data_IF_955397604897
#
_entry.id   IF_955397604897
#
_cell.length_a   1.000
_cell.length_b   1.000
_cell.length_c   1.000
_cell.angle_alpha   90.00
_cell.angle_beta   90.00
_cell.angle_gamma   90.00
#
_symmetry.space_group_name_H-M   'P 1'
#
loop_
_entity.id
_entity.type
_entity.pdbx_description
1 polymer ?
#
# COMPACT_ATOMS: atom_id res chain seq x y z
N UNK A 1 27.28 -13.93 4.52
CA UNK A 1 26.22 -12.80 4.50
C UNK A 1 26.44 -12.10 3.79
N UNK A 2 25.65 -11.65 2.91
CA UNK A 2 25.55 -11.16 1.70
C UNK A 2 25.91 -9.34 1.87
N UNK A 3 26.73 -8.74 0.81
CA UNK A 3 27.41 -7.79 0.88
C UNK A 3 26.27 -6.51 0.62
N UNK A 4 26.94 -5.90 1.12
CA UNK A 4 25.87 -4.28 0.45
C UNK A 4 25.80 -4.18 -1.12
N UNK A 5 26.62 -4.42 -2.50
CA UNK A 5 26.23 -4.24 -3.07
C UNK A 5 25.06 -5.37 -3.79
N UNK A 6 25.72 -6.78 -3.27
CA UNK A 6 24.07 -7.78 -3.85
C UNK A 6 22.81 -7.67 -3.39
N UNK A 7 22.92 -6.94 -2.00
CA UNK A 7 21.41 -6.59 -1.05
C UNK A 7 20.99 -5.44 -2.32
N UNK A 8 21.36 -4.46 -3.17
CA UNK A 8 21.34 -3.57 -3.70
C UNK A 8 20.70 -3.79 -5.11
N UNK A 9 21.18 -4.67 -5.58
CA UNK A 9 20.80 -5.55 -7.04
C UNK A 9 19.72 -6.51 -6.32
N UNK A 10 19.74 -6.87 -5.68
CA UNK A 10 18.44 -7.18 -5.44
C UNK A 10 17.05 -6.61 -4.76
N UNK A 11 17.29 -5.62 -4.37
CA UNK A 11 16.39 -4.77 -4.38
C UNK A 11 16.01 -4.11 -6.03
N UNK A 12 17.12 -3.99 -6.87
CA UNK A 12 16.72 -3.24 -8.02
C UNK A 12 16.38 -4.12 -9.18
N UNK A 13 16.23 -5.52 -8.80
CA UNK A 13 15.81 -6.32 -9.44
C UNK A 13 14.59 -6.69 -9.28
N UNK A 14 14.03 -6.36 -8.24
CA UNK A 14 12.97 -6.76 -7.38
C UNK A 14 11.12 -5.81 -7.99
N UNK A 15 10.34 -6.68 -8.43
CA UNK A 15 9.02 -5.68 -9.60
C UNK A 15 8.13 -5.32 -8.07
N UNK A 16 7.86 -4.14 -8.32
CA UNK A 16 7.14 -3.39 -7.32
C UNK A 16 6.05 -2.67 -7.97
N UNK A 17 4.69 -2.63 -7.25
CA UNK A 17 3.67 -1.92 -8.27
C UNK A 17 3.17 -1.15 -7.05
N UNK A 18 2.31 -0.08 -6.94
CA UNK A 18 2.08 1.10 -5.96
C UNK A 18 0.82 1.32 -6.58
N UNK A 19 -0.14 0.77 -6.10
CA UNK A 19 -2.13 1.34 -6.34
C UNK A 19 -2.41 1.73 -5.09
N UNK A 20 -3.45 2.66 -5.49
CA UNK A 20 -4.38 3.44 -4.14
C UNK A 20 -5.50 3.73 -4.83
N UNK A 21 -6.17 3.58 -3.70
CA UNK A 21 -7.72 4.75 -3.82
C UNK A 21 -8.01 5.27 -2.64
N UNK A 22 -8.29 6.63 -2.81
CA UNK A 22 -8.95 7.99 -2.40
C UNK A 22 -10.06 8.33 -2.73
N UNK A 23 -10.82 9.02 -1.86
CA UNK A 23 -11.66 10.06 -1.70
C UNK A 23 -11.47 11.15 -1.77
N UNK A 24 -10.19 11.44 -0.67
CA UNK A 24 -9.80 12.60 -0.15
C UNK A 24 -8.77 13.13 -0.12
N UNK A 25 -7.51 12.01 -1.51
CA UNK A 25 -6.31 12.87 -1.48
C UNK A 25 -5.34 12.23 -0.84
N UNK A 26 -5.80 11.74 0.61
CA UNK A 26 -4.70 11.34 1.93
C UNK A 26 -4.02 10.21 1.40
N UNK A 27 -4.75 8.80 0.94
CA UNK A 27 -3.93 8.08 0.89
C UNK A 27 -3.46 8.25 -1.04
N UNK A 28 -3.84 8.72 -1.60
CA UNK A 28 -2.83 9.63 -2.64
C UNK A 28 -1.55 9.75 -2.46
N UNK A 29 -1.25 11.06 -1.50
CA UNK A 29 0.03 11.35 -0.85
C UNK A 29 0.94 10.25 -0.46
N UNK A 30 -0.10 9.61 0.61
CA UNK A 30 1.06 8.39 1.11
C UNK A 30 1.32 7.75 -0.20
N UNK A 31 0.81 7.66 -0.97
CA UNK A 31 1.31 6.05 -1.87
C UNK A 31 2.26 7.05 -2.58
N UNK A 32 2.45 7.76 -2.82
CA UNK A 32 3.57 9.05 -3.69
C UNK A 32 4.32 9.08 -2.83
N UNK A 33 4.74 9.27 -1.75
CA UNK A 33 6.05 9.05 -0.80
C UNK A 33 6.43 7.21 -0.77
N UNK A 34 5.57 6.30 -0.49
CA UNK A 34 5.68 5.07 -0.75
C UNK A 34 6.64 4.76 -2.53
N UNK A 35 5.78 5.25 -3.05
CA UNK A 35 6.55 5.27 -4.58
C UNK A 35 7.63 5.36 -4.56
N UNK A 36 8.19 6.56 -4.48
CA UNK A 36 9.22 7.49 -4.36
C UNK A 36 10.42 6.79 -3.43
N UNK A 37 9.95 6.19 -2.63
CA UNK A 37 11.08 5.21 -1.24
C UNK A 37 11.63 3.93 -2.24
N UNK A 38 10.90 3.71 -2.82
CA UNK A 38 11.01 2.16 -3.51
C UNK A 38 10.55 2.18 -5.13
N UNK A 39 11.29 3.41 -5.65
CA UNK A 39 11.39 3.31 -7.07
C UNK A 39 10.71 3.16 -7.95
N UNK A 40 9.21 2.87 -7.59
CA UNK A 40 8.17 2.71 -8.45
C UNK A 40 7.06 4.07 -8.83
N UNK A 41 6.40 3.62 -9.43
CA UNK A 41 5.26 4.67 -9.25
C UNK A 41 3.90 4.54 -9.00
N UNK A 42 3.06 5.77 -8.36
CA UNK A 42 1.82 5.19 -7.12
C UNK A 42 0.77 5.62 -8.85
N UNK A 43 -0.15 4.88 -8.79
CA UNK A 43 -1.28 4.56 -9.51
C UNK A 43 -2.59 3.89 -9.23
N UNK A 44 -3.55 4.85 -9.67
CA UNK A 44 -4.91 4.73 -9.16
C UNK A 44 -5.27 3.01 -9.16
N UNK A 45 -5.85 2.07 -8.35
CA UNK A 45 -6.85 0.68 -8.60
C UNK A 45 -7.19 0.79 -9.78
N UNK A 46 -7.48 1.97 -10.47
CA UNK A 46 -8.21 1.37 -11.57
C UNK A 46 -7.27 1.20 -12.86
N UNK A 47 -6.01 1.30 -12.55
CA UNK A 47 -5.12 1.14 -13.78
C UNK A 47 -4.65 -0.03 -13.26
N UNK A 48 -4.71 -0.91 -14.41
CA UNK A 48 -4.41 -2.54 -14.20
C UNK A 48 -3.14 -3.44 -13.68
N UNK A 49 -2.05 -4.46 -13.31
CA UNK A 49 -1.11 -4.49 -13.20
C UNK A 49 -0.60 -5.53 -14.23
N UNK A 50 -0.22 -5.27 -15.03
CA UNK A 50 -0.39 -5.50 -16.81
C UNK A 50 1.31 -6.89 -16.85
N UNK A 51 1.91 -6.77 -15.66
CA UNK A 51 3.07 -7.80 -15.69
C UNK A 51 3.11 -8.39 -14.17
N UNK A 52 3.99 -9.40 -13.62
CA UNK A 52 3.80 -9.79 -12.68
C UNK A 52 4.77 -9.14 -11.88
N UNK A 53 4.34 -8.92 -10.49
CA UNK A 53 5.34 -7.72 -9.65
C UNK A 53 5.09 -8.94 -8.49
N UNK A 54 6.25 -8.83 -7.44
CA UNK A 54 6.93 -9.50 -6.41
C UNK A 54 6.31 -8.81 -5.12
N UNK A 55 5.70 -7.76 -5.27
CA UNK A 55 5.07 -6.90 -3.78
C UNK A 55 4.51 -5.87 -4.74
N UNK A 56 2.95 -5.69 -4.48
CA UNK A 56 2.11 -4.98 -4.18
C UNK A 56 1.70 -3.86 -3.16
N UNK A 57 2.22 -2.70 -2.76
CA UNK A 57 2.12 -2.15 -2.11
C UNK A 57 0.25 -1.37 -2.28
N UNK A 58 -0.42 -1.94 -1.34
CA UNK A 58 -1.88 -1.35 -1.66
C UNK A 58 -2.53 0.01 -0.54
N UNK A 59 -2.58 1.23 -1.67
CA UNK A 59 -2.87 2.16 -0.31
C UNK A 59 -4.67 1.91 -0.46
N UNK A 60 -5.21 2.27 0.76
CA UNK A 60 -6.63 2.21 1.09
C UNK A 60 -6.92 2.90 2.58
N UNK A 61 -8.37 3.55 2.40
CA UNK A 61 -8.86 3.96 3.50
C UNK A 61 -10.02 3.56 4.45
N UNK A 62 -10.02 3.15 5.94
CA UNK A 62 -11.44 2.50 6.28
C UNK A 62 -11.79 3.52 6.13
N UNK A 63 -13.00 3.11 5.65
CA UNK A 63 -15.09 3.54 5.46
C UNK A 63 -15.76 3.36 5.55
N UNK A 64 -16.71 3.97 6.59
CA UNK A 64 -17.68 3.17 6.98
C UNK A 64 -18.08 2.26 7.54
N UNK A 65 -16.80 1.63 8.10
CA UNK A 65 -16.64 0.52 8.90
C UNK A 65 -16.09 -0.48 8.24
N UNK A 66 -15.86 -0.30 6.71
CA UNK A 66 -15.20 -1.38 5.95
C UNK A 66 -14.35 -0.68 4.98
N UNK A 67 -13.48 -1.60 4.15
CA UNK A 67 -12.92 -0.78 2.90
C UNK A 67 -14.13 -0.49 1.75
N UNK A 68 -13.61 0.56 1.17
CA UNK A 68 -14.56 0.97 -0.22
C UNK A 68 -14.87 -0.20 -0.85
N UNK A 69 -16.15 -0.41 -1.48
CA UNK A 69 -16.14 -1.70 -2.43
C UNK A 69 -15.21 -1.71 -3.38
N UNK A 70 -14.75 -0.41 -4.09
CA UNK A 70 -14.10 -0.49 -5.31
C UNK A 70 -12.71 -1.07 -4.92
N UNK A 71 -12.09 -1.02 -3.87
CA UNK A 71 -10.81 -1.80 -3.18
C UNK A 71 -11.29 -2.99 -3.03
N UNK A 72 -12.28 -3.76 -2.16
CA UNK A 72 -12.67 -5.04 -2.25
C UNK A 72 -12.71 -6.21 -4.08
N UNK A 73 -13.31 -5.18 -4.81
CA UNK A 73 -13.00 -5.42 -6.31
C UNK A 73 -12.16 -6.00 -6.61
N UNK A 74 -11.37 -4.30 -6.62
CA UNK A 74 -9.76 -4.62 -6.93
C UNK A 74 -8.80 -5.44 -6.29
N UNK A 75 -9.04 -6.08 -5.09
CA UNK A 75 -8.43 -7.55 -4.39
C UNK A 75 -8.49 -8.63 -5.29
N UNK A 76 -10.20 -8.63 -5.83
CA UNK A 76 -10.69 -10.00 -6.22
C UNK A 76 -10.44 -10.10 -7.28
N UNK A 77 -10.35 -8.88 -8.39
CA UNK A 77 -9.21 -9.14 -9.73
C UNK A 77 -7.70 -9.33 -9.75
N UNK A 78 -7.51 -9.31 -8.51
CA UNK A 78 -6.28 -9.84 -8.70
C UNK A 78 -6.20 -11.53 -8.94
N UNK A 79 -4.39 -11.81 -9.37
CA UNK A 79 -4.12 -13.34 -9.46
C UNK A 79 -2.87 -13.49 -8.85
N UNK A 80 -3.03 -14.55 -8.15
CA UNK A 80 -1.62 -14.78 -7.56
C UNK A 80 -0.10 -15.17 -8.24
N UNK A 81 -0.59 -15.28 -9.94
CA UNK A 81 0.55 -15.35 -10.35
C UNK A 81 0.83 -13.99 -10.99
N UNK A 82 0.18 -12.87 -10.85
CA UNK A 82 0.49 -11.91 -11.05
C UNK A 82 1.18 -10.97 -9.84
N UNK A 83 0.32 -11.81 -8.73
CA UNK A 83 1.48 -10.46 -7.28
C UNK A 83 1.67 -11.28 -6.36
N UNK A 84 2.91 -11.40 -6.30
CA UNK A 84 3.83 -12.36 -5.30
C UNK A 84 3.53 -12.04 -3.47
N UNK A 85 3.32 -10.72 -3.61
CA UNK A 85 2.60 -10.06 -2.04
C UNK A 85 2.11 -8.91 -2.02
N UNK A 86 0.87 -9.47 -0.77
CA UNK A 86 0.24 -7.53 -0.64
C UNK A 86 1.25 -7.09 0.50
N UNK A 87 1.65 -5.10 0.43
CA UNK A 87 1.99 -5.05 1.92
C UNK A 87 0.86 -3.94 1.88
N UNK A 88 -0.55 -3.51 3.17
CA UNK A 88 -1.25 -2.95 2.98
C UNK A 88 -0.56 -1.53 3.63
N UNK A 89 -1.16 -0.36 3.15
CA UNK A 89 -1.17 1.12 3.83
C UNK A 89 -2.22 1.87 4.14
N UNK A 90 -2.44 2.86 4.56
CA UNK A 90 -3.46 3.94 4.52
C UNK A 90 -3.56 4.89 5.19
N UNK A 91 -4.77 5.55 5.18
CA UNK A 91 -4.83 6.66 5.91
C UNK A 91 -6.51 6.61 6.65
N UNK A 92 -6.92 6.72 7.77
CA UNK A 92 -8.29 7.21 8.16
C UNK A 92 -8.77 8.04 9.40
N UNK A 93 -9.31 8.78 9.39
CA UNK A 93 -9.87 9.77 10.46
C UNK A 93 -10.10 8.98 11.52
N UNK A 94 -10.47 7.67 11.68
CA UNK A 94 -10.65 6.51 12.68
C UNK A 94 -9.38 6.03 12.79
N UNK A 95 -8.86 5.28 13.84
CA UNK A 95 -7.34 4.57 14.23
C UNK A 95 -7.51 3.19 13.80
N UNK A 96 -8.65 2.96 13.17
CA UNK A 96 -8.59 1.79 12.35
C UNK A 96 -8.17 1.10 11.00
N UNK A 97 -7.30 0.11 11.17
CA UNK A 97 -6.19 -0.17 9.92
C UNK A 97 -7.40 -1.14 9.30
N UNK A 98 -7.62 -0.82 8.00
CA UNK A 98 -8.17 -1.95 6.93
C UNK A 98 -7.70 -3.21 6.90
N UNK A 99 -6.34 -3.37 7.58
CA UNK A 99 -5.50 -5.11 7.46
C UNK A 99 -6.59 -5.94 7.35
N UNK A 100 -7.22 -6.19 8.29
CA UNK A 100 -8.11 -7.44 7.93
C UNK A 100 -9.09 -7.44 7.09
N UNK A 101 -9.46 -6.28 6.55
CA UNK A 101 -10.46 -6.26 5.48
C UNK A 101 -9.80 -6.58 4.29
N UNK A 102 -8.85 -6.17 4.26
CA UNK A 102 -7.92 -6.54 2.55
C UNK A 102 -7.37 -7.90 2.62
N UNK A 103 -7.23 -8.72 3.82
CA UNK A 103 -6.68 -9.68 3.99
C UNK A 103 -7.83 -10.76 3.94
N UNK A 104 -8.69 -10.14 4.70
CA UNK A 104 -10.17 -11.24 4.04
C UNK A 104 -10.34 -11.52 2.91
N UNK A 105 -9.97 -10.59 1.74
CA UNK A 105 -10.37 -10.96 -0.10
C UNK A 105 -8.99 -11.14 -0.42
N UNK A 106 -8.06 -11.07 0.41
CA UNK A 106 -6.56 -11.39 -0.60
C UNK A 106 -6.61 -13.22 -0.54
N UNK A 107 -6.51 -13.79 1.16
CA UNK A 107 -6.85 -14.94 1.10
C UNK A 107 -8.03 -15.46 0.45
N UNK A 108 -8.92 -15.29 -0.14
CA UNK A 108 -10.02 -16.10 -0.81
C UNK A 108 -9.06 -16.07 -2.71
N UNK A 109 -8.38 -14.82 -3.03
CA UNK A 109 -7.66 -15.00 -4.08
C UNK A 109 -6.77 -16.01 -3.87
N UNK A 110 -5.90 -16.41 -2.76
CA UNK A 110 -4.66 -17.28 -2.62
C UNK A 110 -3.23 -16.01 -2.28
N UNK A 111 -3.74 -14.78 -2.56
CA UNK A 111 -2.32 -13.87 -1.93
C UNK A 111 -2.12 -13.48 -0.87
N UNK A 112 -0.53 -13.88 -0.73
CA UNK A 112 -0.09 -13.81 0.94
C UNK A 112 0.14 -12.33 1.20
N UNK A 113 -0.19 -11.78 2.49
CA UNK A 113 -0.51 -10.44 3.01
C UNK A 113 1.05 -10.29 3.91
N UNK A 114 1.35 -9.28 3.69
CA UNK A 114 3.00 -8.99 4.58
C UNK A 114 2.08 -8.57 6.22
N UNK A 115 2.54 -9.28 6.98
CA UNK A 115 2.30 -8.77 8.59
C UNK A 115 2.72 -7.74 8.90
N UNK A 116 3.17 -6.65 8.45
CA UNK A 116 3.70 -5.48 8.48
C UNK A 116 2.49 -4.48 7.61
N UNK A 117 2.51 -3.47 8.45
CA UNK A 117 1.57 -2.65 7.64
C UNK A 117 2.29 -1.32 7.68
N UNK A 118 1.64 -0.43 7.71
CA UNK A 118 1.61 1.85 7.76
C UNK A 118 0.22 1.86 7.90
N UNK A 119 -0.16 2.68 8.62
CA UNK A 119 -1.51 3.76 8.91
C UNK A 119 -1.65 4.80 9.45
N UNK A 120 -1.95 5.73 8.99
CA UNK A 120 -1.54 6.86 10.33
C UNK A 120 -3.08 7.86 9.93
N UNK A 121 -3.52 8.98 10.60
CA UNK A 121 -4.85 9.40 10.64
C UNK A 121 -4.65 10.36 9.58
N UNK A 122 -5.87 10.55 8.65
CA UNK A 122 -6.13 11.49 7.52
C UNK A 122 -7.01 12.54 7.95
N UNK A 123 -6.83 13.21 6.83
CA UNK A 123 -8.16 14.94 7.37
C UNK A 123 -9.35 13.98 7.10
N UNK A 124 -10.55 14.71 7.84
CA UNK A 124 -11.61 14.11 6.85
C UNK A 124 -12.94 14.96 7.85
N UNK A 125 -13.22 16.00 7.27
CA UNK A 125 -14.53 16.82 7.78
C UNK A 125 -13.69 17.97 9.02
N UNK A 126 -12.91 18.47 8.76
CA UNK A 126 -11.70 19.07 9.90
C UNK A 126 -11.70 17.98 10.98
N UNK A 127 -11.89 16.97 11.08
CA UNK A 127 -10.79 16.10 11.91
C UNK A 127 -9.22 15.86 11.46
N UNK A 128 -8.30 15.63 12.08
CA UNK A 128 -7.15 15.02 12.30
C UNK A 128 -6.52 16.79 10.75
N UNK A 129 -7.15 17.61 10.67
CA UNK A 129 -6.56 18.66 9.92
C UNK A 129 -4.76 18.77 9.81
N UNK A 130 -4.71 18.77 8.54
CA UNK A 130 -3.27 18.94 7.90
C UNK A 130 -2.77 17.26 8.09
N UNK A 131 -3.59 16.33 8.27
CA UNK A 131 -2.86 14.93 7.59
C UNK A 131 -3.25 14.00 6.91
N UNK A 132 -2.89 13.42 6.48
CA UNK A 132 -0.96 13.16 6.95
C UNK A 132 -0.29 14.33 6.68
N UNK A 133 0.62 14.34 7.85
CA UNK A 133 1.25 15.67 7.41
C UNK A 133 2.98 15.24 6.82
N UNK A 134 4.02 15.81 7.14
CA UNK A 134 5.20 15.57 6.34
C UNK A 134 5.87 14.35 6.90
N UNK A 135 5.66 13.99 8.76
CA UNK A 135 6.26 13.68 9.49
C UNK A 135 5.87 11.98 8.91
N UNK A 136 4.35 11.94 9.10
CA UNK A 136 3.63 10.86 8.31
C UNK A 136 4.29 10.61 6.86
N UNK A 137 4.20 10.95 6.13
CA UNK A 137 4.59 10.70 4.79
C UNK A 137 6.36 10.15 4.99
N UNK A 138 7.29 10.99 5.74
CA UNK A 138 8.37 10.23 5.71
C UNK A 138 8.79 8.74 6.20
N UNK A 139 7.46 9.09 7.20
CA UNK A 139 7.34 7.79 8.17
C UNK A 139 6.96 6.37 7.25
N UNK A 140 6.07 6.72 6.38
CA UNK A 140 5.46 6.08 5.00
C UNK A 140 6.30 5.53 4.27
N UNK A 141 7.15 6.50 3.71
CA UNK A 141 8.70 5.89 2.97
C UNK A 141 9.75 5.28 3.51
N UNK A 142 9.98 5.58 4.77
CA UNK A 142 11.20 4.65 5.57
C UNK A 142 10.37 3.19 6.13
N UNK A 143 8.81 2.91 5.81
CA UNK A 143 8.45 1.96 6.24
C UNK A 143 8.40 0.88 4.94
N UNK A 144 8.75 1.72 3.75
CA UNK A 144 8.32 0.84 2.52
C UNK A 144 10.19 0.72 2.42
N UNK A 145 10.61 1.52 2.26
CA UNK A 145 12.02 1.09 2.69
C UNK A 145 12.44 -0.32 2.79
N UNK A 146 12.12 -0.03 4.57
CA UNK A 146 12.34 -1.42 5.49
C UNK A 146 11.88 -2.75 4.81
N UNK A 147 10.43 -2.87 4.23
CA UNK A 147 9.97 -3.64 3.37
C UNK A 147 10.43 -4.75 2.28
N UNK A 148 11.14 -3.72 1.26
CA UNK A 148 12.03 -4.02 0.53
C UNK A 148 13.29 -4.17 0.69
N UNK A 149 14.26 -4.15 2.40
CA UNK A 149 15.50 -4.19 2.73
C UNK A 149 15.83 -6.10 2.36
#
# INVERSE_FOLDING_TARGET
MRTASEKKEEILSMKIAVRYYTKTGNTKRLAEAVAEAVGAEALPISTPITEPVDILFLGNSYYAFSIDPEVRDFVKSLNKDMVGRIVNFGSAAMLNSTYKKVKAEADKVGIPMDEREFHCKGEFKGLHKGKPDESDLKAAAAFARKIVE
#
